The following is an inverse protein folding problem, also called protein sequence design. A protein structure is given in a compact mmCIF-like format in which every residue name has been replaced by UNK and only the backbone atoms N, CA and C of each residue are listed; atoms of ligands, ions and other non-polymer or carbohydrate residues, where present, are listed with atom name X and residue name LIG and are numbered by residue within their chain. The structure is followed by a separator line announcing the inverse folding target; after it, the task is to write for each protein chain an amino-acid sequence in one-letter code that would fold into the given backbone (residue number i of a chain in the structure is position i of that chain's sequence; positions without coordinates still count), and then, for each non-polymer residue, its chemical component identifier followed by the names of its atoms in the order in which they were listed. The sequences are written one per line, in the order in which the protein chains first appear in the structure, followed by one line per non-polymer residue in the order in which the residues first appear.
data_IF_680422511235
#
_entry.id   IF_680422511235
#
_cell.length_a   1.000
_cell.length_b   1.000
_cell.length_c   1.000
_cell.angle_alpha   90.00
_cell.angle_beta   90.00
_cell.angle_gamma   90.00
#
_symmetry.space_group_name_H-M   'P 1'
#
loop_
_entity.id
_entity.type
_entity.pdbx_description
1 polymer ?
#
# COMPACT_ATOMS: atom_id res chain seq x y z
N UNK A 1 -4.63 -10.11 23.64
CA UNK A 1 -4.40 -11.75 22.62
C UNK A 1 -3.14 -10.62 22.01
N UNK A 2 -1.62 -11.62 22.21
CA UNK A 2 -0.79 -10.61 21.52
C UNK A 2 -0.78 -10.97 20.13
N UNK A 3 -0.68 -10.27 19.00
CA UNK A 3 -0.63 -10.30 17.96
C UNK A 3 0.62 -11.34 17.69
N UNK A 4 0.41 -12.50 16.67
CA UNK A 4 1.55 -13.03 16.51
C UNK A 4 2.66 -12.62 15.74
N UNK A 5 3.69 -12.29 15.37
CA UNK A 5 4.55 -11.64 14.75
C UNK A 5 4.31 -12.49 13.11
N UNK A 6 3.67 -11.85 12.24
CA UNK A 6 3.67 -12.40 10.75
C UNK A 6 5.16 -13.11 10.61
N UNK A 7 5.29 -14.35 10.18
CA UNK A 7 6.19 -15.31 9.79
C UNK A 7 7.03 -14.75 9.11
N UNK A 8 8.26 -13.88 9.02
CA UNK A 8 8.63 -13.04 7.41
C UNK A 8 9.17 -14.24 6.68
N UNK A 9 9.00 -15.17 6.74
CA UNK A 9 8.77 -16.68 6.16
C UNK A 9 7.27 -17.25 5.31
N UNK A 10 6.33 -16.14 4.90
CA UNK A 10 5.50 -16.49 4.38
C UNK A 10 4.70 -15.12 3.68
N UNK A 11 4.72 -15.55 2.66
CA UNK A 11 4.58 -14.88 1.37
C UNK A 11 2.29 -14.84 1.57
N UNK A 12 1.42 -14.62 1.80
CA UNK A 12 0.26 -14.80 1.42
C UNK A 12 -0.19 -13.41 0.92
N UNK A 13 -1.07 -13.48 -0.48
CA UNK A 13 -2.35 -12.68 -1.07
C UNK A 13 -2.64 -11.70 -0.17
N UNK A 14 -2.16 -10.51 -0.42
CA UNK A 14 -3.62 -9.61 0.22
C UNK A 14 -4.79 -9.60 -0.16
N UNK A 15 -6.00 -10.48 0.06
CA UNK A 15 -7.31 -10.36 -0.37
C UNK A 15 -7.73 -8.97 -0.15
N UNK A 16 -8.15 -8.60 -1.29
CA UNK A 16 -8.87 -7.06 -1.22
C UNK A 16 -10.14 -7.03 -0.35
N UNK A 17 -10.06 -6.42 1.04
CA UNK A 17 -11.67 -6.01 1.33
C UNK A 17 -12.40 -5.23 1.10
N UNK A 18 -12.22 -4.55 -0.31
CA UNK A 18 -13.19 -3.44 -0.81
C UNK A 18 -14.04 -4.35 -1.63
N UNK A 19 -14.96 -3.88 -2.27
CA UNK A 19 -16.64 -4.32 -2.98
C UNK A 19 -15.69 -3.74 -4.40
N UNK A 20 -16.32 -4.65 -5.31
CA UNK A 20 -16.18 -3.85 -6.57
C UNK A 20 -16.28 -2.61 -7.21
N UNK A 21 -17.80 -2.22 -6.51
CA UNK A 21 -17.60 -0.73 -6.78
C UNK A 21 -17.02 0.37 -5.75
N UNK A 22 -16.32 0.09 -5.24
CA UNK A 22 -15.93 0.77 -4.13
C UNK A 22 -13.98 0.61 -4.87
N UNK A 23 -13.78 -0.14 -5.17
CA UNK A 23 -12.55 -0.37 -6.19
C UNK A 23 -12.88 0.20 -7.46
N UNK A 24 -13.91 0.15 -8.18
CA UNK A 24 -14.07 1.42 -9.31
C UNK A 24 -13.94 2.59 -9.00
N UNK A 25 -14.61 2.87 -7.86
CA UNK A 25 -15.06 4.48 -7.38
C UNK A 25 -13.25 4.86 -6.72
N UNK A 26 -12.36 3.86 -6.45
CA UNK A 26 -10.75 4.34 -5.94
C UNK A 26 -10.25 4.09 -7.20
N UNK A 27 -10.02 3.50 -8.32
CA UNK A 27 -9.66 3.84 -9.58
C UNK A 27 -10.08 5.11 -10.35
N UNK A 28 -11.18 4.72 -10.39
CA UNK A 28 -11.54 6.58 -10.61
C UNK A 28 -11.20 8.23 -10.05
N UNK A 29 -10.55 7.84 -8.44
CA UNK A 29 -10.25 8.46 -7.84
C UNK A 29 -8.53 8.86 -8.15
N UNK A 30 -8.29 7.05 -8.70
CA UNK A 30 -6.77 7.47 -8.92
C UNK A 30 -6.60 8.15 -10.80
N UNK A 31 -7.37 7.88 -11.23
CA UNK A 31 -6.98 8.44 -12.70
C UNK A 31 -7.74 10.03 -12.62
N UNK A 32 -8.78 10.61 -11.97
CA UNK A 32 -9.18 11.96 -12.03
C UNK A 32 -8.89 13.09 -10.57
N UNK A 33 -8.53 12.41 -9.76
CA UNK A 33 -8.01 12.92 -8.20
C UNK A 33 -7.60 14.05 -8.35
N UNK A 34 -7.33 15.10 -7.22
CA UNK A 34 -6.20 16.01 -6.77
C UNK A 34 -5.39 15.74 -6.09
N UNK A 35 -4.29 15.59 -6.14
CA UNK A 35 -3.38 15.75 -4.79
C UNK A 35 -3.07 16.77 -4.14
N UNK A 36 -3.79 16.53 -2.73
CA UNK A 36 -3.83 17.59 -1.80
C UNK A 36 -2.94 16.96 -0.71
N UNK A 37 -2.84 17.93 0.05
CA UNK A 37 -2.29 17.39 1.67
C UNK A 37 -3.24 17.71 2.53
N UNK A 38 -3.61 16.38 3.46
CA UNK A 38 -4.66 15.89 4.27
C UNK A 38 -3.43 15.98 5.62
N UNK A 39 -4.52 16.38 7.06
CA UNK A 39 -4.36 16.35 8.22
C UNK A 39 -5.24 15.42 9.18
N UNK A 40 -4.56 14.56 9.78
CA UNK A 40 -5.23 13.38 10.81
C UNK A 40 -6.04 14.11 11.59
N UNK A 41 -7.62 14.07 12.25
CA UNK A 41 -8.58 14.52 12.90
C UNK A 41 -8.34 13.29 14.02
N UNK A 42 -8.55 12.24 13.98
CA UNK A 42 -8.67 10.87 14.67
C UNK A 42 -8.20 9.85 13.60
N UNK A 43 -7.48 8.72 14.34
CA UNK A 43 -7.76 7.05 13.78
C UNK A 43 -7.63 6.55 15.05
N UNK A 44 -8.40 4.85 14.62
CA UNK A 44 -7.22 3.87 15.78
C UNK A 44 -6.41 3.49 16.26
N UNK A 45 -5.82 3.77 17.25
CA UNK A 45 -4.22 3.66 17.81
C UNK A 45 -3.67 2.61 17.14
N UNK A 46 -4.43 1.25 16.90
CA UNK A 46 -3.59 0.34 16.10
C UNK A 46 -3.06 0.57 14.78
N UNK A 47 -3.25 1.98 14.14
CA UNK A 47 -2.86 2.05 12.95
C UNK A 47 -1.61 2.69 12.97
N UNK A 48 -0.56 3.06 14.07
CA UNK A 48 0.52 3.84 14.44
C UNK A 48 1.47 2.87 14.70
N UNK A 49 0.89 1.22 15.03
CA UNK A 49 1.48 0.45 15.79
C UNK A 49 1.42 -0.84 13.96
N UNK A 50 2.60 -1.34 14.19
CA UNK A 50 2.72 -2.23 13.01
C UNK A 50 1.83 -3.95 13.35
N UNK A 51 1.13 -4.07 12.30
CA UNK A 51 -0.02 -4.67 12.09
C UNK A 51 -0.44 -5.20 10.88
N UNK A 52 -1.40 -6.17 10.56
CA UNK A 52 -2.09 -6.31 8.92
C UNK A 52 -3.28 -5.81 8.29
N UNK A 53 -4.03 -4.98 9.84
CA UNK A 53 -5.65 -4.41 8.93
C UNK A 53 -4.92 -3.03 9.16
N UNK A 54 -5.77 -2.76 7.60
CA UNK A 54 -6.67 -1.56 7.12
C UNK A 54 -7.62 -0.92 8.03
N UNK A 55 -7.53 0.64 8.31
CA UNK A 55 -7.82 1.16 9.21
C UNK A 55 -8.92 2.26 8.56
N UNK A 56 -9.78 2.87 9.21
CA UNK A 56 -10.69 4.05 9.08
C UNK A 56 -9.87 5.07 9.59
N UNK A 57 -9.73 6.19 9.26
CA UNK A 57 -9.41 7.50 9.88
C UNK A 57 -10.13 8.38 9.48
N UNK A 58 -10.40 9.50 10.10
CA UNK A 58 -10.84 10.81 9.91
C UNK A 58 -9.85 12.04 9.65
N UNK A 59 -9.63 12.33 8.31
CA UNK A 59 -8.73 13.21 8.16
C UNK A 59 -9.72 14.87 8.02
N UNK A 60 -8.68 16.21 7.81
CA UNK A 60 -9.26 17.18 7.30
C UNK A 60 -8.43 17.44 5.77
N UNK A 61 -8.95 17.94 4.70
CA UNK A 61 -8.39 18.63 3.76
C UNK A 61 -8.71 19.47 2.77
N UNK A 62 -8.17 20.16 1.62
CA UNK A 62 -8.39 21.53 1.15
C UNK A 62 -8.17 21.19 -0.02
N UNK A 63 -8.75 21.76 -0.97
CA UNK A 63 -8.18 21.71 -2.36
C UNK A 63 -7.71 22.97 -2.61
N UNK A 64 -7.54 23.84 -1.84
CA UNK A 64 -7.19 25.45 -1.99
C UNK A 64 -5.52 25.26 -2.06
N UNK A 65 -4.93 26.38 -3.30
CA UNK A 65 -3.26 26.23 -3.33
C UNK A 65 -2.70 25.93 -2.15
N UNK A 66 -3.42 27.30 -1.88
CA UNK A 66 -2.29 27.70 -0.18
C UNK A 66 -2.17 26.55 0.66
N UNK A 67 -2.47 25.62 0.45
CA UNK A 67 -2.24 24.10 1.47
C UNK A 67 -1.27 23.46 1.06
N UNK A 68 -0.87 23.73 -0.44
CA UNK A 68 0.47 23.14 -0.80
C UNK A 68 1.33 23.60 -0.62
N UNK A 69 1.61 24.45 -0.04
CA UNK A 69 2.71 25.44 0.82
C UNK A 69 3.07 25.51 2.41
N UNK A 70 1.36 25.95 2.51
CA UNK A 70 1.54 25.58 4.07
C UNK A 70 0.59 24.30 5.22
N UNK A 71 0.87 23.06 4.70
CA UNK A 71 0.25 21.92 5.08
C UNK A 71 0.24 21.91 6.92
N UNK A 72 1.01 22.56 6.99
CA UNK A 72 1.28 23.03 9.01
C UNK A 72 -0.13 23.70 9.33
N UNK A 73 -0.55 24.53 8.52
CA UNK A 73 -1.85 24.94 8.97
C UNK A 73 -3.22 23.97 9.15
N UNK A 74 -3.09 22.92 7.92
CA UNK A 74 -3.87 22.04 8.55
C UNK A 74 -3.91 20.94 9.41
N UNK A 75 -2.78 21.04 9.95
CA UNK A 75 -2.38 21.01 11.19
C UNK A 75 -3.04 21.45 12.50
N UNK A 76 -2.87 22.90 12.32
CA UNK A 76 -3.73 23.73 13.39
C UNK A 76 -5.36 23.23 13.96
N UNK A 77 -5.64 23.96 12.38
CA UNK A 77 -6.57 23.16 11.70
C UNK A 77 -7.96 22.07 12.67
N UNK A 78 -6.78 20.68 12.60
CA UNK A 78 -7.29 19.51 12.56
C UNK A 78 -7.40 19.20 13.97
N UNK A 79 -6.30 20.26 14.86
CA UNK A 79 -6.36 20.14 16.81
C UNK A 79 -7.24 20.75 17.09
N UNK A 80 -7.71 22.01 16.28
CA UNK A 80 -8.90 22.63 16.98
C UNK A 80 -10.16 22.02 16.62
N UNK A 81 -10.71 20.68 15.42
CA UNK A 81 -11.41 20.37 15.19
C UNK A 81 -11.63 19.06 16.12
N UNK A 82 -10.14 18.52 16.76
CA UNK A 82 -10.06 17.23 17.67
C UNK A 82 -10.41 17.97 19.01
N UNK A 83 -10.48 19.19 19.24
CA UNK A 83 -10.65 19.66 20.83
C UNK A 83 -12.17 19.61 20.98
N UNK A 84 -12.85 19.51 19.52
CA UNK A 84 -14.48 19.93 19.74
C UNK A 84 -14.65 18.85 20.26
N UNK A 85 -14.32 17.60 20.16
CA UNK A 85 -14.59 16.29 20.66
C UNK A 85 -15.47 16.23 22.05
N UNK A 86 -16.19 15.39 21.87
CA UNK A 86 -17.29 15.44 23.70
C UNK A 86 -17.82 16.55 23.74
N UNK A 87 -18.04 18.16 23.43
CA UNK A 87 -18.55 19.14 23.94
C UNK A 87 -19.47 19.81 23.28
N UNK A 88 -20.14 20.77 23.85
CA UNK A 88 -21.16 21.28 23.54
C UNK A 88 -20.98 22.58 23.48
N UNK A 89 -20.93 23.53 22.68
CA UNK A 89 -20.65 25.16 22.20
C UNK A 89 -21.69 26.09 21.98
N UNK A 90 -22.44 25.74 22.29
CA UNK A 90 -24.06 26.46 21.35
C UNK A 90 -24.01 26.90 20.76
N UNK A 91 -23.35 26.86 19.54
CA UNK A 91 -22.99 27.30 17.98
C UNK A 91 -23.79 25.86 17.30
N UNK A 92 -25.05 26.25 16.49
CA UNK A 92 -25.51 24.50 15.94
C UNK A 92 -24.47 24.26 14.89
N UNK A 93 -23.56 25.08 13.96
CA UNK A 93 -22.69 24.21 12.92
C UNK A 93 -21.36 23.95 13.49
N UNK A 94 -21.16 24.38 14.63
CA UNK A 94 -19.91 23.81 15.92
C UNK A 94 -20.12 22.01 16.72
N UNK A 95 -21.34 21.91 17.00
CA UNK A 95 -22.37 21.33 18.16
C UNK A 95 -22.20 20.48 16.85
N UNK A 96 -22.77 19.97 15.75
CA UNK A 96 -22.36 19.52 14.36
C UNK A 96 -21.49 18.74 14.32
N UNK A 97 -20.53 19.11 13.88
CA UNK A 97 -19.47 19.03 14.01
C UNK A 97 -18.46 18.27 14.81
N UNK A 98 -18.94 18.41 16.06
CA UNK A 98 -18.60 18.00 17.74
C UNK A 98 -19.03 16.80 17.38
N UNK A 99 -20.41 16.75 17.06
CA UNK A 99 -21.34 14.86 17.31
C UNK A 99 -20.70 14.19 16.11
N UNK A 100 -20.29 14.63 15.17
CA UNK A 100 -19.55 14.21 14.03
C UNK A 100 -19.00 14.03 14.53
N UNK A 101 -17.61 13.94 14.78
CA UNK A 101 -16.29 13.90 15.48
C UNK A 101 -16.34 12.88 16.62
N UNK A 102 -17.23 12.77 17.78
CA UNK A 102 -17.18 12.00 18.41
C UNK A 102 -18.07 10.63 18.48
N UNK A 103 -18.85 11.07 17.29
CA UNK A 103 -19.36 9.30 16.29
C UNK A 103 -18.83 8.62 15.23
N UNK A 104 -17.73 8.14 15.99
CA UNK A 104 -16.85 7.55 15.16
C UNK A 104 -17.41 6.06 14.36
N UNK A 105 -18.24 6.43 14.33
CA UNK A 105 -19.18 5.33 13.01
C UNK A 105 -19.74 6.30 11.94
N UNK A 106 -20.24 7.65 12.54
CA UNK A 106 -20.29 8.41 11.21
C UNK A 106 -19.33 8.28 10.32
N UNK A 107 -19.62 7.52 9.48
CA UNK A 107 -18.47 8.37 7.87
C UNK A 107 -18.66 9.63 7.32
N UNK A 108 -18.02 9.98 7.35
CA UNK A 108 -18.04 11.34 6.59
C UNK A 108 -17.48 11.53 5.12
N UNK A 109 -18.22 11.59 4.00
CA UNK A 109 -17.74 12.31 2.96
C UNK A 109 -17.46 13.58 2.35
N UNK A 110 -16.44 14.34 2.32
CA UNK A 110 -16.29 15.70 2.49
C UNK A 110 -17.26 16.68 3.12
N UNK A 111 -17.30 16.21 4.05
CA UNK A 111 -18.33 17.21 5.37
C UNK A 111 -17.78 18.76 5.31
N UNK A 112 -18.39 19.53 5.18
CA UNK A 112 -17.56 21.28 4.83
C UNK A 112 -17.16 21.97 6.61
N UNK A 113 -16.75 22.25 6.87
CA UNK A 113 -15.65 22.57 8.49
C UNK A 113 -16.35 23.70 8.27
N UNK A 114 -17.12 23.96 9.30
CA UNK A 114 -17.14 25.69 9.59
C UNK A 114 -16.56 26.71 9.26
N UNK A 115 -15.95 27.94 8.74
CA UNK A 115 -15.35 28.38 8.80
C UNK A 115 -14.74 28.86 10.08
N UNK A 116 -15.20 29.17 11.21
CA UNK A 116 -15.07 29.49 12.69
C UNK A 116 -13.66 28.83 13.07
N UNK A 117 -13.64 27.75 12.58
CA UNK A 117 -12.37 26.60 12.83
C UNK A 117 -11.37 26.64 11.68
N UNK A 118 -11.67 27.08 10.64
CA UNK A 118 -10.67 26.75 9.27
C UNK A 118 -9.66 28.07 9.18
N UNK A 119 -10.07 29.49 9.93
CA UNK A 119 -10.07 30.69 9.55
C UNK A 119 -10.62 31.34 7.82
N UNK A 120 -11.15 30.95 8.00
CA UNK A 120 -11.99 31.45 6.90
C UNK A 120 -11.71 30.44 5.62
N UNK A 121 -11.10 29.22 5.64
CA UNK A 121 -10.97 28.56 4.31
C UNK A 121 -11.37 27.40 4.14
N UNK A 122 -11.34 27.23 2.68
CA UNK A 122 -12.48 25.69 2.36
C UNK A 122 -11.67 24.72 2.84
N UNK A 123 -12.30 23.82 3.96
CA UNK A 123 -11.82 22.62 4.25
C UNK A 123 -12.52 21.84 4.47
N UNK A 124 -12.45 20.55 4.77
CA UNK A 124 -13.40 19.17 4.29
C UNK A 124 -12.97 18.09 5.61
N UNK A 125 -14.36 17.63 6.24
CA UNK A 125 -13.83 16.24 6.73
C UNK A 125 -14.31 14.82 6.17
N UNK A 126 -13.40 14.27 6.24
CA UNK A 126 -13.26 12.94 5.03
C UNK A 126 -13.44 11.93 6.01
N UNK A 127 -13.67 10.40 5.95
CA UNK A 127 -13.60 9.30 6.27
C UNK A 127 -12.42 8.68 4.93
N UNK A 128 -11.41 8.43 5.66
CA UNK A 128 -10.30 7.86 4.79
C UNK A 128 -9.94 6.56 4.94
N UNK A 129 -9.89 4.99 3.86
CA UNK A 129 -9.84 3.96 4.53
C UNK A 129 -7.68 3.97 4.35
N UNK A 130 -6.96 3.63 5.30
CA UNK A 130 -5.75 3.86 5.23
C UNK A 130 -4.98 2.29 5.24
N UNK A 131 -4.48 2.01 3.64
CA UNK A 131 -4.25 0.63 3.40
C UNK A 131 -2.49 1.06 3.92
N UNK A 132 -2.26 0.47 4.58
CA UNK A 132 -0.68 -0.20 5.06
C UNK A 132 0.34 0.16 4.35
N UNK A 133 0.09 -0.64 3.11
CA UNK A 133 0.76 -0.79 2.16
C UNK A 133 1.12 0.50 1.19
N UNK A 134 -0.07 1.77 1.81
CA UNK A 134 0.23 2.95 0.87
C UNK A 134 0.46 4.02 2.33
N UNK A 135 1.01 3.55 3.37
CA UNK A 135 1.55 4.31 4.12
C UNK A 135 2.77 4.05 4.63
N UNK A 136 3.77 4.86 4.98
CA UNK A 136 5.66 4.78 5.26
C UNK A 136 5.45 3.77 6.47
N UNK A 137 6.29 2.67 5.93
CA UNK A 137 6.52 1.64 7.26
C UNK A 137 5.50 0.83 7.63
N UNK A 138 4.84 0.91 6.87
CA UNK A 138 3.03 -0.01 7.10
C UNK A 138 2.10 0.80 8.25
N UNK A 139 2.97 1.53 8.85
CA UNK A 139 2.05 2.19 10.06
C UNK A 139 1.89 3.87 9.67
N UNK A 140 1.25 4.64 10.49
CA UNK A 140 0.88 5.94 10.11
C UNK A 140 2.00 6.84 11.57
N UNK A 141 2.58 7.42 10.90
CA UNK A 141 3.93 7.77 11.54
C UNK A 141 3.65 9.59 11.31
N UNK A 142 3.14 10.01 10.77
CA UNK A 142 2.76 11.38 10.61
C UNK A 142 1.61 11.73 10.56
N UNK A 143 1.17 12.90 11.24
CA UNK A 143 -0.17 13.66 11.08
C UNK A 143 -0.78 14.43 9.58
N UNK A 144 0.18 14.52 9.21
CA UNK A 144 0.45 14.99 7.47
C UNK A 144 0.58 14.05 6.63
N UNK A 145 -0.63 13.55 5.65
CA UNK A 145 -0.56 12.80 4.73
C UNK A 145 -1.27 13.25 2.86
N UNK A 146 -0.31 13.55 2.31
CA UNK A 146 -0.70 13.47 0.98
C UNK A 146 -1.79 12.82 0.47
N UNK A 147 -2.99 13.44 0.14
CA UNK A 147 -4.16 12.51 0.12
C UNK A 147 -4.76 12.60 -1.85
N UNK A 148 -5.19 11.93 -2.16
CA UNK A 148 -5.74 11.91 -3.19
C UNK A 148 -7.74 12.09 -3.05
N UNK A 149 -7.18 13.14 -3.77
CA UNK A 149 -9.17 13.81 -3.53
C UNK A 149 -10.30 14.36 -4.95
N UNK A 150 -11.22 13.62 -5.14
CA UNK A 150 -12.08 14.26 -6.01
C UNK A 150 -13.16 15.49 -5.82
N UNK A 151 -12.58 16.34 -5.18
CA UNK A 151 -13.72 17.45 -4.89
C UNK A 151 -14.42 18.12 -6.55
N UNK A 152 -15.43 18.24 -6.63
CA UNK A 152 -16.66 18.39 -5.89
C UNK A 152 -17.61 17.32 -5.72
N UNK A 153 -17.09 15.75 -6.50
CA UNK A 153 -18.04 14.86 -7.42
C UNK A 153 -18.66 13.95 -6.32
N UNK A 154 -17.88 13.30 -5.47
CA UNK A 154 -17.85 12.21 -4.57
C UNK A 154 -17.34 12.32 -2.71
N UNK A 155 -16.73 13.70 -2.63
CA UNK A 155 -15.89 13.70 -1.76
C UNK A 155 -14.93 12.43 -0.98
N UNK A 156 -14.99 11.46 -1.60
CA UNK A 156 -13.48 10.50 -1.57
C UNK A 156 -12.49 11.08 -1.55
N UNK A 157 -11.84 10.63 -0.59
CA UNK A 157 -10.31 10.35 -0.27
C UNK A 157 -9.47 9.33 0.12
N UNK A 158 -8.03 9.26 -0.81
CA UNK A 158 -7.59 7.85 -0.62
C UNK A 158 -6.19 8.55 -0.05
N UNK A 159 -4.93 7.62 0.76
CA UNK A 159 -3.59 8.17 0.61
C UNK A 159 -3.27 8.14 -0.40
N UNK A 160 -2.38 9.04 -1.30
CA UNK A 160 -1.67 8.96 -2.36
C UNK A 160 -0.77 7.85 -2.39
N UNK A 161 -0.81 6.72 -3.23
CA UNK A 161 -0.18 5.47 -3.61
C UNK A 161 1.26 6.28 -2.83
N UNK A 162 2.32 5.77 -2.11
CA UNK A 162 3.49 5.79 -2.10
C UNK A 162 4.48 6.24 -3.21
N UNK A 163 4.56 5.82 -4.43
CA UNK A 163 5.04 5.63 -5.49
C UNK A 163 4.94 7.23 -6.50
N UNK A 164 3.78 7.73 -5.84
CA UNK A 164 3.77 9.37 -6.18
C UNK A 164 4.28 10.45 -5.29
N UNK A 165 4.89 9.92 -4.38
CA UNK A 165 5.19 11.13 -3.22
C UNK A 165 6.38 11.66 -3.64
N UNK A 166 6.50 12.83 -3.48
CA UNK A 166 7.24 13.83 -4.19
C UNK A 166 8.58 14.39 -2.93
N UNK A 167 9.86 14.46 -3.05
CA UNK A 167 10.93 14.92 -2.42
C UNK A 167 10.29 15.91 -1.05
N UNK A 168 9.44 16.57 -1.49
CA UNK A 168 9.10 17.91 -1.13
C UNK A 168 7.90 17.04 -0.23
N UNK A 169 7.13 16.40 -0.20
CA UNK A 169 5.61 15.09 0.40
C UNK A 169 6.27 14.09 1.59
N UNK A 170 7.88 13.64 1.12
CA UNK A 170 8.71 12.90 2.45
C UNK A 170 9.09 13.77 3.64
N UNK A 171 9.61 14.90 3.04
CA UNK A 171 10.34 15.92 4.10
C UNK A 171 8.97 16.18 4.88
N UNK A 172 7.76 16.49 5.01
CA UNK A 172 6.64 16.24 6.42
C UNK A 172 6.75 15.01 6.67
N UNK A 173 7.45 14.40 6.31
CA UNK A 173 7.46 12.83 7.68
C UNK A 173 8.24 12.95 8.61
N UNK A 174 8.88 13.97 9.18
CA UNK A 174 10.06 14.46 9.92
C UNK A 174 11.07 13.17 9.77
N UNK A 175 12.70 14.44 10.69
CA UNK A 175 13.48 13.73 10.53
C UNK A 175 14.38 12.29 10.86
N UNK A 176 13.16 11.54 11.75
CA UNK A 176 13.24 10.49 12.06
C UNK A 176 13.01 9.34 11.49
N UNK A 177 12.43 9.65 10.14
CA UNK A 177 11.95 9.07 9.49
C UNK A 177 12.73 8.83 8.30
N UNK A 178 13.52 9.94 7.79
CA UNK A 178 14.35 10.28 6.99
C UNK A 178 15.70 9.41 7.18
N UNK A 179 15.92 9.10 8.28
CA UNK A 179 16.94 8.26 8.76
C UNK A 179 16.97 6.86 9.00
N UNK A 180 15.24 6.32 8.76
CA UNK A 180 15.21 4.49 9.03
C UNK A 180 14.99 4.08 7.64
N UNK A 181 14.20 4.92 6.75
CA UNK A 181 14.04 4.53 5.56
C UNK A 181 15.39 4.12 4.46
N UNK A 182 15.39 2.79 4.65
CA UNK A 182 16.66 2.30 4.11
C UNK A 182 16.80 2.83 2.44
N UNK A 183 17.69 3.45 2.03
CA UNK A 183 18.55 3.50 0.19
C UNK A 183 17.53 2.58 -0.46
N UNK A 184 17.28 1.05 0.13
CA UNK A 184 16.75 0.26 -1.15
C UNK A 184 15.40 0.62 -1.37
N UNK A 185 14.43 1.33 -0.26
CA UNK A 185 13.10 1.76 -0.11
C UNK A 185 13.05 2.79 -1.38
N UNK A 186 13.91 3.34 -1.58
CA UNK A 186 13.90 4.26 -2.69
C UNK A 186 14.11 4.32 -4.06
N UNK A 187 15.07 2.92 -4.01
CA UNK A 187 14.50 2.17 -5.15
C UNK A 187 13.55 1.77 -5.90
N UNK A 188 12.21 1.23 -4.90
CA UNK A 188 11.32 0.70 -5.09
C UNK A 188 9.93 2.34 -4.97
N UNK A 189 10.03 3.00 -5.03
CA UNK A 189 9.65 4.70 -4.75
C UNK A 189 9.79 5.19 -5.80
N UNK A 190 9.01 5.35 -7.12
CA UNK A 190 9.55 5.66 -8.73
C UNK A 190 9.97 7.40 -8.37
N UNK A 191 11.13 7.73 -8.66
CA UNK A 191 11.66 9.27 -8.70
C UNK A 191 11.12 9.73 -9.64
N UNK A 192 10.21 10.26 -9.64
CA UNK A 192 9.99 11.56 -10.39
C UNK A 192 10.58 12.97 -9.36
N UNK A 193 11.69 13.42 -10.28
CA UNK A 193 12.05 14.28 -9.86
C UNK A 193 11.84 15.79 -10.31
N UNK A 194 10.54 15.53 -11.16
CA UNK A 194 9.84 16.78 -11.70
C UNK A 194 8.22 16.65 -11.07
N UNK A 195 7.73 17.56 -10.65
CA UNK A 195 6.20 17.76 -10.45
C UNK A 195 5.77 17.42 -11.93
N UNK A 196 4.91 16.47 -11.92
CA UNK A 196 4.53 16.77 -13.48
C UNK A 196 3.36 17.56 -14.18
N UNK A 197 4.13 18.43 -15.37
CA UNK A 197 3.27 19.73 -14.75
C UNK A 197 1.74 19.83 -15.47
N UNK A 198 1.63 18.49 -15.76
CA UNK A 198 -0.23 17.75 -15.04
C UNK A 198 0.12 16.30 -15.22
N UNK A 199 -0.40 15.88 -14.06
CA UNK A 199 -0.69 14.82 -13.04
C UNK A 199 -1.76 14.48 -13.80
N UNK A 200 -1.05 13.52 -15.14
CA UNK A 200 -1.79 12.84 -16.01
C UNK A 200 -0.78 11.21 -15.93
N UNK A 201 -1.40 10.05 -14.45
CA UNK A 201 -0.90 9.09 -14.24
C UNK A 201 -1.01 8.47 -15.92
N UNK A 202 0.38 7.97 -15.96
CA UNK A 202 0.35 7.15 -16.98
C UNK A 202 -0.23 5.47 -16.74
N UNK A 203 -1.68 5.47 -16.88
CA UNK A 203 -2.55 4.55 -16.32
C UNK A 203 -1.92 3.32 -16.39
N UNK A 204 -2.44 3.51 -15.00
CA UNK A 204 -1.59 2.55 -13.65
C UNK A 204 -2.99 1.89 -13.47
N UNK A 205 -4.29 1.52 -13.77
CA UNK A 205 -5.26 0.91 -12.58
C UNK A 205 -4.61 -0.88 -12.93
N UNK A 206 -5.39 -1.60 -12.39
CA UNK A 206 -4.92 -3.24 -12.74
C UNK A 206 -5.02 -2.90 -14.11
N UNK A 207 -4.46 -2.33 -15.12
CA UNK A 207 -3.80 -3.14 -16.36
C UNK A 207 -3.43 -4.36 -16.29
N UNK A 208 -4.31 -5.60 -16.23
CA UNK A 208 -3.82 -7.11 -16.40
C UNK A 208 -2.83 -6.88 -17.33
N UNK A 209 -1.41 -7.05 -16.63
CA UNK A 209 -0.31 -7.50 -17.54
C UNK A 209 0.34 -8.54 -18.25
N UNK A 210 -0.23 -8.33 -19.65
CA UNK A 210 -0.34 -9.89 -20.61
C UNK A 210 0.66 -10.57 -20.30
N UNK A 211 1.06 -11.63 -20.43
CA UNK A 211 1.97 -12.62 -20.25
C UNK A 211 2.80 -11.79 -20.99
N UNK A 212 2.48 -12.04 -22.39
CA UNK A 212 3.91 -11.55 -23.13
C UNK A 212 4.38 -10.29 -22.43
N UNK A 213 4.08 -9.41 -22.12
CA UNK A 213 4.88 -8.27 -21.42
C UNK A 213 5.70 -8.56 -20.00
N UNK A 214 5.45 -9.23 -19.63
CA UNK A 214 6.64 -9.88 -18.19
C UNK A 214 8.03 -10.10 -18.88
N UNK A 215 8.75 -9.57 -17.81
CA UNK A 215 10.08 -10.38 -18.67
C UNK A 215 10.51 -11.03 -17.78
N UNK A 216 9.99 -12.54 -18.11
CA UNK A 216 9.76 -13.74 -17.30
C UNK A 216 11.42 -14.21 -17.20
N UNK A 217 12.14 -14.30 -16.05
CA UNK A 217 13.48 -14.99 -16.03
C UNK A 217 13.89 -16.35 -16.22
N UNK A 218 12.34 -17.05 -16.00
CA UNK A 218 12.19 -18.40 -16.32
C UNK A 218 10.99 -18.82 -17.11
N UNK A 219 10.78 -19.37 -18.32
CA UNK A 219 9.59 -19.42 -18.94
C UNK A 219 9.15 -20.95 -19.40
N UNK A 220 10.00 -21.89 -18.34
CA UNK A 220 8.97 -23.36 -18.62
C UNK A 220 8.94 -23.61 -16.88
N UNK A 221 7.86 -24.50 -17.51
CA UNK A 221 7.85 -25.13 -15.79
C UNK A 221 8.75 -26.06 -14.95
N UNK A 222 8.97 -26.19 -14.13
CA UNK A 222 8.23 -26.34 -12.74
C UNK A 222 8.04 -24.77 -12.18
N UNK A 223 8.36 -23.81 -12.61
CA UNK A 223 8.40 -22.03 -12.01
C UNK A 223 9.02 -21.46 -13.59
N UNK A 224 7.84 -20.91 -13.44
CA UNK A 224 8.46 -18.99 -14.25
C UNK A 224 7.95 -18.25 -13.28
N UNK A 225 8.95 -17.08 -13.36
CA UNK A 225 9.31 -15.74 -12.15
C UNK A 225 9.43 -15.15 -12.95
N UNK A 226 8.90 -14.00 -12.57
CA UNK A 226 9.33 -12.82 -12.95
C UNK A 226 10.64 -11.82 -12.83
N UNK A 227 10.90 -10.78 -13.60
CA UNK A 227 12.21 -10.18 -12.75
C UNK A 227 12.16 -9.36 -11.78
N UNK A 228 10.51 -9.15 -11.51
CA UNK A 228 10.44 -7.83 -10.42
C UNK A 228 10.11 -9.08 -9.20
N UNK A 229 9.61 -10.27 -9.55
CA UNK A 229 9.35 -10.82 -8.57
C UNK A 229 10.74 -11.09 -7.92
N UNK A 230 11.40 -11.85 -8.65
CA UNK A 230 13.20 -12.21 -8.38
C UNK A 230 13.56 -10.99 -7.95
N UNK A 231 13.40 -9.57 -8.07
CA UNK A 231 14.55 -8.66 -7.49
C UNK A 231 13.94 -8.12 -6.10
N UNK A 232 12.47 -8.30 -6.47
CA UNK A 232 11.92 -8.29 -4.58
C UNK A 232 12.17 -8.81 -3.51
N UNK A 233 12.32 -10.25 -4.03
CA UNK A 233 13.15 -11.53 -3.12
C UNK A 233 14.06 -11.32 -3.08
N UNK A 234 15.17 -11.34 -4.39
CA UNK A 234 16.33 -10.58 -3.72
C UNK A 234 16.83 -9.97 -2.73
N UNK A 235 15.88 -8.80 -3.03
CA UNK A 235 16.19 -7.58 -1.81
C UNK A 235 15.86 -8.02 -0.48
N UNK A 236 14.92 -8.71 -0.12
CA UNK A 236 14.26 -9.15 0.75
C UNK A 236 15.07 -10.04 1.56
N UNK A 237 16.25 -10.93 0.87
CA UNK A 237 17.21 -11.92 1.31
C UNK A 237 18.28 -10.71 1.76
N UNK A 238 18.59 -10.00 1.29
CA UNK A 238 19.84 -9.35 1.48
C UNK A 238 19.45 -8.29 2.60
N UNK A 239 18.20 -8.00 2.71
CA UNK A 239 17.96 -7.01 3.80
C UNK A 239 17.67 -8.13 5.14
N UNK A 240 17.48 -9.22 5.60
CA UNK A 240 17.28 -10.34 6.06
C UNK A 240 18.68 -10.81 6.49
N UNK A 241 19.86 -10.66 5.97
CA UNK A 241 20.61 -10.86 6.19
C UNK A 241 21.21 -12.18 6.11
N UNK A 242 21.34 -12.78 4.41
CA UNK A 242 21.39 -13.94 3.71
C UNK A 242 22.59 -14.47 4.13
N UNK A 243 23.42 -14.55 4.95
CA UNK A 243 24.24 -15.66 5.65
C UNK A 243 23.30 -17.23 6.57
N UNK A 244 22.42 -16.87 6.48
CA UNK A 244 21.57 -17.80 7.45
C UNK A 244 20.11 -18.44 6.90
N UNK A 245 20.25 -17.84 5.47
CA UNK A 245 19.13 -18.43 4.13
C UNK A 245 19.85 -19.92 3.34
N UNK A 246 19.50 -20.30 3.03
CA UNK A 246 20.34 -22.07 2.20
C UNK A 246 19.29 -21.06 0.59
N UNK A 247 17.81 -21.37 1.13
CA UNK A 247 17.42 -21.26 -0.04
C UNK A 247 15.64 -20.90 0.09
N UNK A 248 14.88 -20.22 -1.13
CA UNK A 248 13.48 -19.98 -0.78
C UNK A 248 12.78 -21.17 -1.44
N UNK A 249 11.84 -21.61 -0.72
CA UNK A 249 10.87 -23.10 -0.71
C UNK A 249 9.50 -22.23 -1.48
N UNK A 250 9.28 -22.89 -3.01
CA UNK A 250 8.07 -23.18 -3.63
C UNK A 250 7.47 -24.25 -2.98
N UNK A 251 6.15 -23.78 -1.94
CA UNK A 251 5.76 -25.04 -1.87
C UNK A 251 3.93 -25.01 -2.27
N UNK A 252 3.36 -26.04 -2.42
CA UNK A 252 1.48 -26.18 -2.67
C UNK A 252 1.05 -26.65 -1.20
N UNK A 253 0.35 -26.12 -0.77
CA UNK A 253 -0.21 -26.36 0.50
C UNK A 253 -1.53 -26.29 0.29
N UNK A 254 -2.53 -27.85 0.37
CA UNK A 254 -3.74 -27.92 0.12
C UNK A 254 -4.25 -27.13 -1.16
N UNK A 255 -4.84 -25.80 -1.65
CA UNK A 255 -5.13 -25.36 -2.89
C UNK A 255 -4.16 -23.94 -2.55
N UNK A 256 -3.52 -23.67 -1.85
CA UNK A 256 -2.63 -22.37 -2.04
C UNK A 256 -1.17 -22.65 -2.51
N UNK A 257 -0.57 -21.69 -2.99
CA UNK A 257 0.66 -21.91 -3.24
C UNK A 257 1.25 -20.97 -2.34
N UNK A 258 2.64 -20.74 -2.24
CA UNK A 258 3.57 -19.80 -1.10
C UNK A 258 4.70 -19.81 -1.32
N UNK A 259 5.54 -18.77 -0.76
CA UNK A 259 6.85 -19.04 -0.35
C UNK A 259 7.28 -19.47 0.92
N UNK A 260 8.47 -19.58 1.06
CA UNK A 260 9.68 -19.45 2.60
C UNK A 260 10.62 -19.42 2.12
N UNK A 261 10.94 -18.97 3.38
CA UNK A 261 12.59 -19.06 3.89
C UNK A 261 13.09 -20.32 4.40
N UNK A 262 14.05 -20.96 3.48
CA UNK A 262 14.82 -21.79 4.13
C UNK A 262 16.01 -21.70 4.79
N UNK A 263 16.43 -22.33 5.99
CA UNK A 263 17.94 -21.76 6.65
C UNK A 263 19.15 -23.04 5.90
N UNK A 264 20.33 -22.66 5.99
CA UNK A 264 21.03 -23.06 5.75
C UNK A 264 21.06 -24.27 6.75
N UNK A 265 20.92 -25.51 5.89
CA UNK A 265 21.45 -26.87 6.97
C UNK A 265 19.80 -27.99 6.61
N UNK A 266 18.95 -27.01 5.97
CA UNK A 266 17.25 -27.49 6.48
C UNK A 266 17.69 -28.81 5.38
N UNK A 267 17.18 -29.99 5.44
CA UNK A 267 17.04 -31.38 4.68
C UNK A 267 15.96 -31.60 3.85
N UNK A 268 14.99 -30.93 3.74
CA UNK A 268 14.29 -31.16 2.91
C UNK A 268 14.27 -31.46 1.49
N UNK A 269 13.93 -32.80 1.08
CA UNK A 269 13.81 -33.04 -0.31
C UNK A 269 13.35 -32.50 -0.98
N UNK A 270 13.87 -31.89 -1.74
CA UNK A 270 13.69 -30.48 -3.01
C UNK A 270 14.56 -30.69 -3.84
N UNK A 271 14.58 -30.26 -5.24
CA UNK A 271 15.03 -30.09 -6.45
C UNK A 271 15.37 -28.34 -6.34
N UNK A 272 16.21 -28.10 -6.83
CA UNK A 272 17.37 -26.74 -6.67
C UNK A 272 18.03 -25.88 -7.46
N UNK A 273 17.32 -25.03 -7.89
CA UNK A 273 17.91 -24.29 -9.10
C UNK A 273 18.49 -23.01 -8.60
N UNK A 274 19.52 -22.43 -8.72
CA UNK A 274 20.12 -20.96 -8.72
C UNK A 274 19.36 -19.90 -9.64
N UNK A 275 18.84 -19.26 -9.07
CA UNK A 275 18.74 -17.77 -10.22
C UNK A 275 19.11 -16.35 -9.96
N UNK A 276 20.64 -16.35 -10.54
CA UNK A 276 21.39 -15.38 -10.48
C UNK A 276 22.16 -15.70 -8.56
N UNK A 277 22.08 -14.71 -7.69
CA UNK A 277 22.52 -15.28 -5.95
C UNK A 277 21.70 -15.45 -4.97
N UNK A 278 20.37 -16.34 -5.67
CA UNK A 278 19.19 -16.34 -5.05
C UNK A 278 18.96 -18.32 -5.17
N UNK A 279 18.75 -18.86 -4.22
CA UNK A 279 18.62 -20.30 -4.52
C UNK A 279 16.87 -20.82 -4.08
N UNK A 280 16.30 -21.15 -5.38
CA UNK A 280 15.14 -21.90 -5.20
C UNK A 280 15.12 -23.01 -5.09
N UNK A 281 14.02 -23.60 -4.10
CA UNK A 281 13.69 -25.12 -3.93
C UNK A 281 12.27 -25.40 -4.07
N UNK A 282 11.86 -26.35 -4.42
CA UNK A 282 10.49 -26.62 -4.78
C UNK A 282 10.63 -28.60 -4.52
N UNK A 283 9.45 -28.84 -3.26
CA UNK A 283 9.12 -30.35 -2.54
C UNK A 283 8.78 -31.39 -4.21
N UNK A 284 9.70 -31.84 -3.62
CA UNK A 284 9.53 -33.47 -4.68
C UNK A 284 8.25 -33.65 -4.78
N UNK A 285 7.16 -33.82 -5.67
CA UNK A 285 5.98 -34.20 -6.12
C UNK A 285 4.54 -33.24 -5.92
N UNK A 286 5.38 -31.85 -5.53
CA UNK A 286 3.89 -30.99 -5.60
C UNK A 286 3.87 -29.89 -7.32
N UNK A 287 5.24 -29.82 -7.81
CA UNK A 287 5.30 -29.43 -9.29
C UNK A 287 5.87 -30.45 -10.08
N UNK A 288 5.90 -30.57 -11.53
CA UNK A 288 6.57 -31.28 -12.46
C UNK A 288 6.79 -30.19 -13.82
N UNK A 289 7.32 -30.70 -14.62
CA UNK A 289 7.85 -30.28 -16.11
C UNK A 289 6.18 -29.77 -17.40
N UNK A 290 5.40 -30.52 -16.65
CA UNK A 290 4.04 -29.91 -17.30
C UNK A 290 3.11 -29.21 -16.07
N UNK A 291 3.32 -28.70 -15.39
CA UNK A 291 2.79 -28.47 -14.00
C UNK A 291 3.31 -27.60 -13.14
N UNK A 292 3.56 -26.41 -13.02
CA UNK A 292 4.07 -25.88 -11.99
C UNK A 292 3.24 -24.21 -11.68
N UNK A 293 4.36 -23.65 -11.07
CA UNK A 293 3.93 -21.68 -10.69
C UNK A 293 4.23 -20.81 -11.34
N UNK A 294 3.53 -19.74 -11.90
CA UNK A 294 4.02 -18.57 -11.98
C UNK A 294 4.27 -17.60 -10.97
N UNK A 295 5.05 -17.47 -10.92
CA UNK A 295 5.73 -16.18 -9.65
C UNK A 295 5.67 -14.62 -10.18
N UNK A 296 4.87 -13.66 -9.81
CA UNK A 296 4.82 -12.23 -9.93
C UNK A 296 4.99 -11.29 -9.22
N UNK A 297 5.11 -10.53 -9.38
CA UNK A 297 4.86 -9.56 -7.95
C UNK A 297 4.03 -7.88 -8.54
N UNK A 298 3.01 -7.84 -8.50
CA UNK A 298 2.03 -7.13 -8.15
C UNK A 298 2.62 -5.58 -7.48
N UNK A 299 2.53 -4.68 -7.89
CA UNK A 299 3.12 -3.70 -7.19
C UNK A 299 1.83 -2.50 -7.42
N UNK A 300 0.58 -2.79 -7.21
CA UNK A 300 -0.85 -1.87 -7.41
C UNK A 300 -1.16 -0.84 -6.30
N UNK A 301 -2.03 0.28 -6.71
CA UNK A 301 -2.42 0.71 -5.19
C UNK A 301 -3.27 0.21 -4.59
N UNK A 302 -3.99 -0.89 -4.48
CA UNK A 302 -4.53 -1.51 -3.55
C UNK A 302 -3.80 -2.90 -3.27
N UNK A 303 -2.99 -3.73 -4.14
CA UNK A 303 -2.45 -4.96 -4.05
C UNK A 303 -1.04 -4.72 -4.22
N UNK A 304 -0.30 -5.28 -3.39
CA UNK A 304 1.17 -5.44 -3.18
C UNK A 304 1.52 -6.47 -2.28
N UNK A 305 1.97 -7.33 -3.66
CA UNK A 305 2.09 -8.64 -3.15
C UNK A 305 2.98 -9.63 -4.23
N UNK A 306 2.85 -10.88 -3.52
CA UNK A 306 3.38 -12.28 -4.50
C UNK A 306 2.16 -12.38 -5.10
N UNK A 307 2.32 -12.75 -6.10
CA UNK A 307 1.30 -13.54 -6.98
C UNK A 307 1.40 -14.69 -7.61
N UNK A 308 0.24 -15.98 -7.88
CA UNK A 308 0.88 -16.83 -7.82
C UNK A 308 -0.14 -17.40 -8.79
N UNK A 309 0.21 -18.12 -9.95
CA UNK A 309 -0.57 -18.67 -10.88
C UNK A 309 0.13 -19.86 -11.50
N UNK A 310 -1.38 -21.24 -11.30
CA UNK A 310 -0.84 -22.64 -11.67
C UNK A 310 -0.69 -22.43 -13.46
N UNK A 311 0.67 -23.02 -13.58
CA UNK A 311 0.72 -23.15 -14.99
C UNK A 311 0.57 -24.34 -15.25
N UNK A 312 -0.10 -24.95 -16.68
CA UNK A 312 -0.03 -26.17 -17.45
C UNK A 312 1.20 -26.18 -18.34
N UNK A 313 2.42 -26.91 -18.79
CA UNK A 313 2.64 -27.28 -20.06
C UNK A 313 1.41 -27.15 -21.85
N UNK A 314 2.01 -26.21 -22.24
CA UNK A 314 0.98 -26.64 -23.56
C UNK A 314 1.86 -28.05 -24.06
N UNK A 315 0.60 -29.05 -24.20
CA UNK A 315 0.75 -30.27 -25.35
C UNK A 315 1.37 -30.34 -26.06
N UNK A 316 2.70 -31.03 -27.00
CA UNK A 316 3.48 -30.71 -27.53
C UNK A 316 2.37 -31.05 -29.34
N UNK A 317 2.26 -29.77 -30.05
CA UNK A 317 1.70 -29.54 -31.21
C UNK A 317 2.44 -30.49 -31.82
N UNK A 318 2.23 -31.79 -32.01
CA UNK A 318 2.87 -32.64 -33.47
C UNK A 318 2.37 -32.41 -34.71
N UNK A 319 2.87 -31.72 -35.50
CA UNK A 319 2.85 -31.51 -36.76
C UNK A 319 3.62 -32.46 -37.93
#
# INVERSE_FOLDING_TARGET
MVAEKPDPRVFKTAESFLSDTAKEAYENLLKQGKPVWGSLVQANSMIFEWGQHNLPASYIYSPEDYFGDNPNHLLEISNRIFALKGTQTGDAALDALANRITDERKDSFSYPVPYQVTDGHEVYLTSVMLFRESLPEGRLTSRLLPLLVDPPNNGLALPLPLMFWSKKMIGYLGPGIRGQIKEEIWKTIWQTEVSPPEFQPALGGDREIRDDEIDWLIETPPIKISATAHHVLRDHLLSAGHLAIGAILVFKEEDEIGLSLMKRGDNEPCAKFMLEDVMYCFPSGQFNEREGVKIDYQNGPFQRGMIFEEIFAEAPTFH
#
